data_IF_408274947804
#
_entry.id   IF_408274947804
#
_cell.length_a   1.000
_cell.length_b   1.000
_cell.length_c   1.000
_cell.angle_alpha   90.00
_cell.angle_beta   90.00
_cell.angle_gamma   90.00
#
_symmetry.space_group_name_H-M   'P 1'
#
loop_
_entity.id
_entity.type
_entity.pdbx_description
1 polymer ?
#
# COMPACT_ATOMS: atom_id res chain seq x y z
N UNK A 1 -50.30 -28.29 -43.72
CA UNK A 1 -48.86 -27.97 -43.15
C UNK A 1 -49.58 -29.69 -42.23
N UNK A 2 -48.36 -30.77 -42.48
CA UNK A 2 -48.50 -31.44 -41.36
C UNK A 2 -49.03 -31.13 -39.87
N UNK A 3 -49.88 -32.42 -38.87
CA UNK A 3 -50.23 -31.60 -37.99
C UNK A 3 -49.33 -32.00 -36.68
N UNK A 4 -48.54 -31.40 -36.11
CA UNK A 4 -47.63 -32.72 -34.76
C UNK A 4 -47.92 -31.91 -33.34
N UNK A 5 -47.34 -32.49 -32.55
CA UNK A 5 -47.64 -32.12 -31.26
C UNK A 5 -49.28 -32.15 -30.16
N UNK A 6 -49.17 -30.71 -29.58
CA UNK A 6 -50.58 -30.97 -28.84
C UNK A 6 -51.66 -30.76 -30.01
N UNK A 7 -51.23 -30.07 -30.94
CA UNK A 7 -52.06 -29.78 -32.15
C UNK A 7 -52.37 -30.82 -33.15
N UNK A 8 -51.90 -31.91 -33.03
CA UNK A 8 -52.15 -33.28 -33.46
C UNK A 8 -53.29 -33.94 -32.24
N UNK A 9 -52.68 -34.02 -31.24
CA UNK A 9 -53.15 -34.61 -29.80
C UNK A 9 -54.84 -34.01 -29.88
N UNK A 10 -54.66 -33.02 -30.03
CA UNK A 10 -56.37 -31.88 -30.17
C UNK A 10 -57.00 -32.53 -30.94
N UNK A 11 -56.35 -32.61 -32.06
CA UNK A 11 -57.08 -33.33 -33.30
C UNK A 11 -57.75 -34.69 -33.09
N UNK A 12 -56.82 -35.19 -32.84
CA UNK A 12 -57.15 -37.39 -32.29
C UNK A 12 -57.97 -37.28 -31.33
N UNK A 13 -58.37 -36.08 -30.57
CA UNK A 13 -59.31 -36.69 -29.44
C UNK A 13 -60.75 -36.30 -29.92
N UNK A 14 -60.50 -35.57 -30.93
CA UNK A 14 -62.34 -35.39 -31.73
C UNK A 14 -61.99 -36.42 -32.68
N UNK A 15 -61.38 -36.96 -33.63
CA UNK A 15 -61.31 -37.86 -34.67
C UNK A 15 -60.75 -39.82 -34.46
N UNK A 16 -59.98 -39.90 -33.59
CA UNK A 16 -59.89 -41.22 -33.20
C UNK A 16 -59.49 -41.05 -31.55
N UNK A 17 -60.52 -41.11 -30.88
CA UNK A 17 -60.76 -40.59 -29.24
C UNK A 17 -59.71 -42.22 -28.35
N UNK A 18 -59.58 -43.24 -29.07
CA UNK A 18 -58.88 -44.26 -28.40
C UNK A 18 -57.56 -44.24 -28.66
N UNK A 19 -56.96 -43.70 -30.12
CA UNK A 19 -55.74 -43.30 -30.10
C UNK A 19 -55.19 -42.20 -29.05
N UNK A 20 -56.31 -41.20 -29.33
CA UNK A 20 -55.64 -40.25 -28.02
C UNK A 20 -55.87 -40.69 -26.76
N UNK A 21 -56.35 -41.11 -26.10
CA UNK A 21 -56.57 -41.85 -24.57
C UNK A 21 -55.45 -42.85 -24.51
N UNK A 22 -54.68 -43.41 -25.14
CA UNK A 22 -53.37 -44.54 -25.65
C UNK A 22 -52.33 -43.66 -25.40
N UNK A 23 -52.38 -42.63 -26.22
CA UNK A 23 -51.16 -41.92 -26.70
C UNK A 23 -51.38 -40.57 -25.43
N UNK A 24 -52.16 -40.52 -24.40
CA UNK A 24 -52.01 -40.07 -23.06
C UNK A 24 -51.85 -40.47 -21.99
N UNK A 25 -52.03 -41.93 -22.17
CA UNK A 25 -51.72 -42.98 -21.20
C UNK A 25 -50.03 -42.62 -20.97
N UNK A 26 -49.58 -42.85 -22.42
CA UNK A 26 -47.95 -43.30 -22.76
C UNK A 26 -47.52 -41.98 -22.19
N UNK A 27 -47.87 -40.76 -22.67
CA UNK A 27 -47.15 -40.03 -22.27
C UNK A 27 -47.31 -39.37 -20.87
N UNK A 28 -48.28 -39.84 -19.95
CA UNK A 28 -48.25 -39.50 -18.36
C UNK A 28 -47.08 -40.37 -17.88
N UNK A 29 -47.42 -41.85 -18.46
CA UNK A 29 -46.35 -42.55 -17.75
C UNK A 29 -45.37 -42.84 -18.11
N UNK A 30 -44.42 -41.87 -19.15
CA UNK A 30 -43.42 -42.13 -19.55
C UNK A 30 -42.74 -40.36 -19.61
N UNK A 31 -43.53 -39.55 -19.60
CA UNK A 31 -43.21 -38.39 -19.48
C UNK A 31 -42.83 -37.37 -20.47
N UNK A 32 -43.12 -38.55 -21.96
CA UNK A 32 -42.88 -37.75 -23.07
C UNK A 32 -43.26 -36.73 -24.02
N UNK A 33 -42.71 -36.29 -25.02
CA UNK A 33 -43.58 -35.54 -25.72
C UNK A 33 -44.58 -36.38 -26.41
N UNK A 34 -46.00 -35.04 -26.96
CA UNK A 34 -47.04 -35.64 -27.63
C UNK A 34 -46.63 -36.64 -29.20
N UNK A 35 -45.60 -35.95 -29.34
CA UNK A 35 -45.05 -36.22 -30.70
C UNK A 35 -44.70 -38.03 -30.40
N UNK A 36 -43.84 -38.35 -29.59
CA UNK A 36 -43.43 -39.90 -29.42
C UNK A 36 -44.77 -40.76 -28.89
N UNK A 37 -45.32 -40.06 -27.52
CA UNK A 37 -46.48 -40.95 -27.41
C UNK A 37 -47.26 -40.93 -28.11
N UNK A 38 -47.45 -40.20 -29.25
CA UNK A 38 -49.02 -40.55 -30.82
C UNK A 38 -48.20 -42.25 -31.52
N UNK A 39 -46.68 -42.08 -31.64
CA UNK A 39 -45.89 -42.64 -32.54
C UNK A 39 -46.04 -44.20 -31.65
N UNK A 40 -45.88 -43.93 -30.54
CA UNK A 40 -45.51 -45.45 -29.79
C UNK A 40 -47.38 -45.71 -29.71
N UNK A 41 -47.82 -45.29 -29.31
CA UNK A 41 -49.54 -45.59 -29.44
C UNK A 41 -50.31 -46.16 -30.91
N UNK A 42 -49.70 -45.47 -32.23
CA UNK A 42 -49.93 -46.38 -32.96
C UNK A 42 -49.00 -47.19 -33.67
N UNK A 43 -47.99 -47.62 -33.09
CA UNK A 43 -47.13 -49.03 -33.22
C UNK A 43 -45.69 -48.38 -34.29
N UNK A 44 -45.55 -47.47 -34.51
CA UNK A 44 -44.84 -46.67 -35.38
C UNK A 44 -43.30 -46.83 -34.42
N UNK A 45 -43.20 -46.64 -33.34
CA UNK A 45 -42.35 -47.41 -32.58
C UNK A 45 -42.28 -47.99 -31.47
N UNK A 46 -41.57 -48.32 -31.05
CA UNK A 46 -41.39 -49.98 -29.72
C UNK A 46 -41.63 -49.06 -28.48
N UNK A 47 -41.97 -49.14 -27.50
CA UNK A 47 -42.64 -48.87 -26.10
C UNK A 47 -41.51 -48.81 -25.46
N UNK A 48 -41.55 -47.60 -25.19
CA UNK A 48 -40.06 -46.94 -24.08
C UNK A 48 -40.31 -47.67 -22.59
N UNK A 49 -38.88 -48.39 -22.28
CA UNK A 49 -38.80 -48.53 -20.74
C UNK A 49 -39.34 -47.26 -19.86
N UNK A 50 -40.01 -48.02 -18.45
CA UNK A 50 -40.89 -46.98 -17.80
C UNK A 50 -39.52 -46.17 -17.43
N UNK A 51 -39.79 -45.00 -17.14
CA UNK A 51 -39.11 -44.16 -16.61
C UNK A 51 -38.83 -44.58 -14.73
N UNK A 52 -37.86 -44.93 -14.62
CA UNK A 52 -37.51 -45.65 -13.61
C UNK A 52 -37.12 -44.53 -12.77
N UNK A 53 -38.36 -43.69 -11.85
CA UNK A 53 -37.87 -42.95 -10.93
C UNK A 53 -36.54 -42.83 -9.83
N UNK A 54 -36.23 -44.83 -9.74
CA UNK A 54 -35.40 -44.66 -8.73
C UNK A 54 -34.57 -44.10 -9.41
N UNK A 55 -33.31 -44.17 -10.70
CA UNK A 55 -32.66 -43.98 -11.44
C UNK A 55 -32.52 -42.29 -11.27
N UNK A 56 -33.81 -41.58 -11.45
CA UNK A 56 -33.78 -39.83 -11.53
C UNK A 56 -33.30 -39.57 -9.98
N UNK A 57 -33.79 -39.80 -9.08
CA UNK A 57 -33.75 -40.05 -7.74
C UNK A 57 -32.35 -40.32 -7.20
N UNK A 58 -31.83 -41.07 -7.95
CA UNK A 58 -30.33 -41.15 -7.74
C UNK A 58 -29.28 -40.23 -8.02
N UNK A 59 -29.64 -40.03 -9.37
CA UNK A 59 -28.72 -38.79 -10.37
C UNK A 59 -28.88 -37.76 -9.45
N UNK A 60 -30.11 -37.29 -8.97
CA UNK A 60 -30.32 -35.65 -8.30
C UNK A 60 -29.97 -36.02 -6.92
N UNK A 61 -29.30 -37.06 -6.32
CA UNK A 61 -28.29 -36.73 -5.14
C UNK A 61 -26.83 -36.67 -5.49
N UNK A 62 -26.26 -37.56 -6.51
CA UNK A 62 -25.16 -37.12 -7.05
C UNK A 62 -25.02 -36.30 -7.75
N UNK A 63 -26.01 -35.17 -7.87
CA UNK A 63 -25.70 -33.75 -8.53
C UNK A 63 -25.74 -33.14 -6.88
N UNK A 64 -26.34 -33.70 -5.99
CA UNK A 64 -26.64 -32.79 -5.15
C UNK A 64 -25.25 -33.02 -4.28
N UNK A 65 -24.95 -33.95 -4.29
CA UNK A 65 -23.44 -34.14 -3.43
C UNK A 65 -22.15 -33.56 -4.04
N UNK A 66 -21.79 -33.33 -5.32
CA UNK A 66 -20.84 -33.01 -6.57
C UNK A 66 -21.55 -31.23 -5.88
N UNK A 67 -22.82 -30.46 -5.93
CA UNK A 67 -23.32 -29.55 -6.31
C UNK A 67 -22.69 -28.64 -3.94
N UNK A 68 -22.88 -29.48 -3.63
CA UNK A 68 -22.16 -29.48 -2.02
C UNK A 68 -21.06 -29.40 -2.09
N UNK A 69 -19.80 -30.07 -2.62
CA UNK A 69 -18.63 -30.16 -2.39
C UNK A 69 -18.15 -28.81 -3.32
N UNK A 70 -18.57 -28.40 -4.73
CA UNK A 70 -18.04 -27.55 -5.18
C UNK A 70 -18.62 -26.36 -4.00
N UNK A 71 -19.49 -26.19 -3.93
CA UNK A 71 -20.08 -24.83 -2.89
C UNK A 71 -18.96 -24.82 -1.98
N UNK A 72 -18.31 -25.82 -1.28
CA UNK A 72 -17.23 -26.01 -0.46
C UNK A 72 -16.06 -25.51 -0.78
N UNK A 73 -15.55 -25.62 -2.06
CA UNK A 73 -14.68 -25.64 -2.63
C UNK A 73 -14.51 -24.16 -2.81
N UNK A 74 -15.45 -23.39 -3.30
CA UNK A 74 -15.89 -21.84 -3.44
C UNK A 74 -15.82 -21.07 -2.60
N UNK A 75 -16.01 -21.45 -1.00
CA UNK A 75 -16.15 -20.44 -0.29
C UNK A 75 -14.30 -20.57 0.33
N UNK A 76 -13.97 -21.99 0.22
CA UNK A 76 -12.20 -22.46 0.60
C UNK A 76 -11.22 -21.43 -0.25
N UNK A 77 -11.69 -21.16 -1.60
CA UNK A 77 -11.24 -20.51 -2.51
C UNK A 77 -11.42 -18.80 -2.26
N UNK A 78 -13.02 -18.01 -2.36
CA UNK A 78 -12.60 -16.84 -1.45
C UNK A 78 -12.23 -16.80 -0.46
N UNK A 79 -11.95 -17.23 0.60
CA UNK A 79 -11.32 -17.47 2.28
C UNK A 79 -9.52 -16.95 1.33
N UNK A 80 -9.13 -17.75 0.44
CA UNK A 80 -7.66 -17.76 0.36
C UNK A 80 -7.80 -16.61 -0.47
N UNK A 81 -8.43 -16.07 -1.30
CA UNK A 81 -8.64 -14.64 -2.14
C UNK A 81 -8.44 -13.49 -1.16
N UNK A 82 -8.90 -13.44 0.15
CA UNK A 82 -9.71 -12.58 1.12
C UNK A 82 -7.86 -12.60 1.76
N UNK A 83 -7.07 -13.69 1.87
CA UNK A 83 -5.68 -13.50 2.48
C UNK A 83 -4.53 -13.11 2.04
N UNK A 84 -4.80 -13.25 0.09
CA UNK A 84 -3.97 -12.58 -0.55
C UNK A 84 -4.35 -11.07 -0.79
N UNK A 85 -5.08 -10.64 -0.83
CA UNK A 85 -5.49 -9.29 -0.72
C UNK A 85 -4.73 -8.62 0.39
N UNK A 86 -5.13 -9.25 1.64
CA UNK A 86 -4.01 -8.36 2.80
C UNK A 86 -2.84 -8.58 2.38
N UNK A 87 -2.17 -9.97 2.47
CA UNK A 87 -0.86 -9.82 1.70
C UNK A 87 -0.31 -8.96 0.89
N UNK A 88 -1.36 -8.37 -0.11
CA UNK A 88 -0.47 -7.65 -1.08
C UNK A 88 -0.45 -6.51 -0.18
N UNK A 89 -1.68 -5.81 0.55
CA UNK A 89 -1.26 -4.62 1.19
C UNK A 89 -0.33 -4.62 2.38
N UNK A 90 0.12 -5.44 2.83
CA UNK A 90 1.15 -5.63 4.11
C UNK A 90 2.71 -5.66 2.82
N UNK A 91 2.68 -5.99 1.77
CA UNK A 91 3.75 -6.31 1.43
C UNK A 91 4.05 -4.61 0.68
N UNK A 92 2.86 -3.89 0.22
CA UNK A 92 3.08 -2.11 -0.07
C UNK A 92 3.43 -1.55 1.32
N UNK A 93 3.50 -1.71 2.56
CA UNK A 93 3.50 -1.25 3.44
C UNK A 93 5.10 -1.62 3.63
N UNK A 94 5.46 -2.84 3.60
CA UNK A 94 7.09 -3.53 3.60
C UNK A 94 7.63 -2.55 2.73
N UNK A 95 7.30 -2.24 1.21
CA UNK A 95 7.52 -1.06 0.60
C UNK A 95 8.46 -0.09 0.83
N UNK A 96 6.94 0.43 1.57
CA UNK A 96 7.34 1.90 2.11
C UNK A 96 8.32 2.12 3.62
N UNK A 97 8.19 1.16 4.28
CA UNK A 97 9.00 1.19 5.54
C UNK A 97 10.48 0.78 4.61
N UNK A 98 10.79 0.41 3.89
CA UNK A 98 12.23 -0.20 3.21
C UNK A 98 12.65 1.67 2.93
N UNK A 99 11.61 2.55 1.62
CA UNK A 99 11.86 3.75 1.63
C UNK A 99 12.03 4.40 2.57
N UNK A 100 11.39 4.62 3.57
CA UNK A 100 11.40 5.72 4.77
C UNK A 100 12.70 5.15 5.31
N UNK A 101 13.15 3.87 5.53
CA UNK A 101 14.34 3.97 6.48
C UNK A 101 15.67 3.88 5.93
N UNK A 102 15.96 4.63 4.10
CA UNK A 102 16.91 4.97 3.42
C UNK A 102 16.92 6.40 3.82
N UNK A 103 15.86 6.85 3.89
CA UNK A 103 15.89 8.20 3.70
C UNK A 103 16.40 8.84 5.51
N UNK A 104 15.83 7.86 6.51
CA UNK A 104 16.52 7.92 7.74
C UNK A 104 18.07 7.66 7.62
N UNK A 105 18.54 6.75 7.05
CA UNK A 105 20.09 6.40 6.63
C UNK A 105 20.69 7.77 6.68
N UNK A 106 20.25 8.56 5.17
CA UNK A 106 20.49 9.42 4.57
C UNK A 106 20.78 11.01 5.35
N UNK A 107 19.23 10.92 6.60
CA UNK A 107 19.69 12.43 6.95
C UNK A 107 20.06 11.98 8.22
N UNK A 108 20.61 11.01 8.99
CA UNK A 108 21.48 10.67 9.82
C UNK A 108 23.05 10.68 9.34
N UNK A 109 23.49 10.15 8.10
CA UNK A 109 24.77 10.89 7.40
C UNK A 109 24.93 12.19 7.55
N UNK A 110 23.59 13.12 6.78
CA UNK A 110 23.91 14.70 6.71
C UNK A 110 23.81 14.75 8.20
N UNK A 111 22.91 14.66 9.14
CA UNK A 111 23.07 14.92 10.70
C UNK A 111 24.56 14.61 11.19
N UNK A 112 25.32 13.81 11.16
CA UNK A 112 26.64 13.10 11.54
C UNK A 112 28.02 14.21 10.55
N UNK A 113 27.64 14.41 9.49
CA UNK A 113 28.78 15.35 8.86
C UNK A 113 28.11 16.80 9.13
N UNK A 114 27.06 16.81 9.08
CA UNK A 114 26.95 18.72 10.56
C UNK A 114 27.72 19.04 11.32
N UNK A 115 27.68 17.94 12.20
CA UNK A 115 28.07 17.95 13.81
C UNK A 115 29.85 17.89 13.63
N UNK A 116 30.27 17.42 12.52
CA UNK A 116 31.47 16.68 12.14
C UNK A 116 32.18 18.61 11.80
N UNK A 117 31.16 19.19 10.54
CA UNK A 117 31.91 20.44 10.48
C UNK A 117 31.71 21.75 11.34
N UNK A 118 30.70 21.41 12.64
CA UNK A 118 30.57 22.30 13.29
C UNK A 118 31.53 21.91 14.55
N UNK A 119 31.80 20.58 14.82
CA UNK A 119 33.40 20.47 15.68
C UNK A 119 34.24 21.19 15.67
N UNK A 120 34.87 20.91 13.53
CA UNK A 120 36.22 21.86 13.68
C UNK A 120 36.00 23.41 13.35
N UNK A 121 34.76 23.57 13.11
CA UNK A 121 34.19 25.34 13.27
C UNK A 121 34.56 25.88 14.66
N UNK A 122 34.14 25.21 15.49
CA UNK A 122 34.61 25.41 16.65
C UNK A 122 35.90 25.09 17.88
N UNK A 123 36.30 24.51 16.94
CA UNK A 123 37.92 23.83 17.43
C UNK A 123 38.83 25.17 16.76
N UNK A 124 38.23 25.19 15.39
CA UNK A 124 39.43 26.46 14.44
C UNK A 124 38.79 27.88 15.45
N UNK A 125 37.82 28.09 15.94
CA UNK A 125 37.09 29.69 15.83
C UNK A 125 38.07 29.71 17.58
N UNK A 126 37.75 28.80 18.89
CA UNK A 126 38.98 28.43 19.52
C UNK A 126 40.20 28.86 19.80
N UNK A 127 41.10 28.12 18.70
CA UNK A 127 42.33 28.34 18.01
C UNK A 127 42.79 29.70 17.98
N UNK A 128 42.18 30.42 16.95
CA UNK A 128 41.93 31.54 16.60
C UNK A 128 41.96 32.45 17.82
N UNK A 129 40.82 32.14 18.88
CA UNK A 129 40.60 33.28 19.90
C UNK A 129 41.90 33.12 20.87
N UNK A 130 42.75 32.11 20.67
CA UNK A 130 43.95 31.66 21.69
C UNK A 130 45.29 32.65 20.97
N UNK A 131 45.49 32.33 19.87
CA UNK A 131 46.39 32.50 18.77
C UNK A 131 46.69 34.21 18.13
N UNK A 132 45.77 34.56 18.03
CA UNK A 132 45.81 35.92 17.25
C UNK A 132 46.51 36.87 18.08
N UNK A 133 46.96 37.76 17.35
CA UNK A 133 47.56 38.93 17.94
C UNK A 133 46.69 40.27 18.07
N UNK A 134 45.64 39.93 17.25
CA UNK A 134 44.47 41.00 17.94
C UNK A 134 43.91 41.13 19.63
N UNK A 135 44.18 40.31 20.17
CA UNK A 135 42.96 39.77 21.64
C UNK A 135 44.51 40.15 22.41
N UNK A 136 44.00 40.69 23.73
CA UNK A 136 44.79 41.03 25.11
C UNK A 136 45.16 39.39 25.48
N UNK A 137 45.48 40.20 26.10
CA UNK A 137 45.83 38.62 27.90
C UNK A 137 44.37 38.68 28.44
N UNK A 138 43.67 39.23 28.74
CA UNK A 138 42.75 39.55 29.31
C UNK A 138 41.60 38.76 28.41
N UNK A 139 41.89 38.52 27.02
CA UNK A 139 40.78 37.73 26.07
C UNK A 139 39.84 38.21 24.81
N UNK A 140 40.09 40.36 25.40
CA UNK A 140 39.52 41.26 24.05
C UNK A 140 40.00 41.36 23.17
N UNK A 141 39.38 41.35 22.16
CA UNK A 141 39.67 41.68 20.64
C UNK A 141 39.78 43.24 20.36
N UNK A 142 40.95 43.45 19.96
CA UNK A 142 40.47 45.08 19.02
C UNK A 142 40.27 44.90 18.07
N UNK A 143 39.61 43.95 16.86
CA UNK A 143 38.86 43.91 16.21
C UNK A 143 37.46 43.39 16.11
N UNK A 144 37.10 43.06 17.49
CA UNK A 144 35.58 43.10 17.43
C UNK A 144 35.41 43.85 18.48
N UNK A 145 34.77 45.19 18.25
CA UNK A 145 34.25 46.00 18.55
C UNK A 145 32.87 46.57 18.14
N UNK A 146 31.80 46.90 18.96
CA UNK A 146 30.58 47.11 18.94
C UNK A 146 29.81 48.41 19.54
N UNK A 147 28.93 48.96 18.67
CA UNK A 147 28.70 50.08 19.83
C UNK A 147 27.58 49.84 21.04
N UNK A 148 27.38 49.20 21.18
CA UNK A 148 25.98 48.35 22.00
C UNK A 148 26.80 46.91 22.29
N UNK A 149 26.27 46.49 23.64
CA UNK A 149 26.68 45.20 24.35
C UNK A 149 25.36 44.68 24.27
N UNK A 150 25.45 42.95 23.52
CA UNK A 150 24.98 41.93 23.39
C UNK A 150 24.36 40.91 25.31
N UNK A 151 23.30 41.59 25.63
CA UNK A 151 23.08 40.48 26.94
C UNK A 151 23.86 39.64 27.29
N UNK A 152 24.53 39.48 27.63
CA UNK A 152 25.50 38.22 28.65
C UNK A 152 26.13 37.90 28.09
N UNK A 153 27.15 39.58 26.99
CA UNK A 153 28.49 39.51 26.69
C UNK A 153 29.50 39.62 27.34
N UNK A 154 30.58 39.42 27.77
CA UNK A 154 31.39 40.02 28.12
C UNK A 154 31.92 41.28 27.73
N UNK A 155 32.05 42.25 27.77
CA UNK A 155 32.24 43.75 27.04
C UNK A 155 33.12 44.21 27.72
N UNK A 156 34.27 45.29 27.37
CA UNK A 156 35.07 46.08 27.72
C UNK A 156 34.84 47.19 27.54
N UNK A 157 34.19 48.67 27.91
CA UNK A 157 33.98 49.71 27.22
C UNK A 157 35.26 50.41 27.11
N UNK A 158 35.71 51.02 25.91
CA UNK A 158 36.42 51.98 25.70
C UNK A 158 36.20 53.32 24.94
N UNK A 159 37.11 54.23 24.72
CA UNK A 159 36.52 55.62 24.24
C UNK A 159 37.45 55.25 22.78
N UNK A 160 37.12 54.89 21.68
CA UNK A 160 37.68 55.14 20.22
C UNK A 160 37.23 56.63 19.53
N UNK A 161 38.16 57.56 19.83
CA UNK A 161 38.33 58.78 18.79
C UNK A 161 36.82 59.60 19.33
N UNK A 162 36.39 59.55 20.50
CA UNK A 162 35.15 60.48 21.03
C UNK A 162 34.05 59.29 21.14
N UNK A 163 34.03 58.15 19.99
CA UNK A 163 33.02 57.24 19.99
C UNK A 163 33.39 55.95 21.20
N UNK A 164 32.22 55.79 22.07
CA UNK A 164 32.24 54.67 22.58
C UNK A 164 31.81 53.28 21.85
N UNK A 165 32.83 52.18 22.07
CA UNK A 165 33.01 51.39 21.75
C UNK A 165 32.88 50.06 22.93
N UNK A 166 32.30 48.81 22.54
CA UNK A 166 32.69 47.79 23.65
C UNK A 166 33.34 46.29 22.78
N UNK A 167 34.55 46.45 22.85
CA UNK A 167 35.56 45.46 22.55
C UNK A 167 35.08 44.21 23.40
N UNK A 168 34.98 42.96 22.65
CA UNK A 168 34.12 41.57 22.96
C UNK A 168 35.18 40.87 23.68
N UNK A 169 35.16 39.98 24.75
CA UNK A 169 36.15 38.97 25.52
C UNK A 169 35.58 37.64 24.16
N UNK A 170 36.59 37.74 22.99
CA UNK A 170 36.31 36.45 21.95
C UNK A 170 37.09 35.18 22.37
N UNK A 171 37.32 35.07 23.84
CA UNK A 171 37.82 33.33 24.42
C UNK A 171 36.45 33.27 25.34
N UNK A 172 35.64 33.77 25.64
CA UNK A 172 34.24 33.85 25.77
C UNK A 172 33.16 33.06 24.85
N UNK A 173 33.69 34.26 23.66
CA UNK A 173 32.63 33.76 22.68
C UNK A 173 33.57 33.44 21.29
N UNK A 174 34.10 32.17 21.10
CA UNK A 174 35.03 32.19 19.86
C UNK A 174 34.56 32.15 18.66
N UNK A 175 33.44 31.69 18.51
CA UNK A 175 33.06 31.82 17.43
C UNK A 175 32.76 33.04 16.28
N UNK A 176 33.12 33.96 17.02
CA UNK A 176 33.25 35.34 16.77
C UNK A 176 34.70 34.94 15.69
N UNK A 177 35.49 34.54 15.89
CA UNK A 177 36.54 34.44 15.29
C UNK A 177 36.61 33.48 14.08
N UNK A 178 35.41 32.83 14.05
CA UNK A 178 35.63 32.16 12.66
C UNK A 178 35.44 32.55 11.86
N UNK A 179 34.23 33.78 11.15
CA UNK A 179 34.30 35.27 10.18
C UNK A 179 35.30 35.91 10.48
N UNK A 180 36.07 36.08 10.77
CA UNK A 180 37.25 37.19 10.76
C UNK A 180 38.58 37.31 10.38
N UNK A 181 38.31 38.17 9.16
CA UNK A 181 39.03 38.46 8.25
C UNK A 181 40.28 39.10 8.60
N UNK A 182 40.45 39.67 9.67
CA UNK A 182 41.54 40.38 10.10
C UNK A 182 42.53 39.25 11.19
N UNK A 183 41.86 38.04 11.13
CA UNK A 183 42.61 36.82 11.90
C UNK A 183 44.58 36.97 11.52
N UNK A 184 45.26 37.05 12.36
CA UNK A 184 46.49 37.16 12.39
C UNK A 184 47.04 36.02 13.64
N UNK A 185 47.90 34.94 13.46
CA UNK A 185 48.50 34.15 13.94
C UNK A 185 49.70 35.07 15.07
N UNK A 186 50.02 35.16 16.13
CA UNK A 186 51.44 35.12 16.74
C UNK A 186 52.75 34.47 16.50
N UNK A 187 52.48 33.74 16.05
CA UNK A 187 53.51 32.22 15.64
C UNK A 187 54.13 33.08 14.23
N UNK A 188 52.68 33.27 13.16
CA UNK A 188 53.47 33.59 11.86
C UNK A 188 53.78 35.32 11.62
N UNK A 189 54.41 35.76 12.52
CA UNK A 189 55.20 36.98 12.76
C UNK A 189 56.30 37.13 12.33
N UNK A 190 57.22 36.25 11.51
CA UNK A 190 58.39 36.60 11.36
C UNK A 190 58.69 36.98 9.82
#
# INVERSE_FOLDING_TARGET
MPLRGPQLAYYLKKRNPELYQRAREIKEKYGVTWNIAIAIARGETPPLPPLKTEDLSRRVEEIGSVVSELKERVSRVESTLTLLEELKSATQLLKFFEEFKRVLEDLSRRISRVENELALLELSSRDRAFTCRWIDENGYCTKWALREVLPNWRAREENMRGVRVYRLNVREQPLLCTGCLSYMSRERAL
#
